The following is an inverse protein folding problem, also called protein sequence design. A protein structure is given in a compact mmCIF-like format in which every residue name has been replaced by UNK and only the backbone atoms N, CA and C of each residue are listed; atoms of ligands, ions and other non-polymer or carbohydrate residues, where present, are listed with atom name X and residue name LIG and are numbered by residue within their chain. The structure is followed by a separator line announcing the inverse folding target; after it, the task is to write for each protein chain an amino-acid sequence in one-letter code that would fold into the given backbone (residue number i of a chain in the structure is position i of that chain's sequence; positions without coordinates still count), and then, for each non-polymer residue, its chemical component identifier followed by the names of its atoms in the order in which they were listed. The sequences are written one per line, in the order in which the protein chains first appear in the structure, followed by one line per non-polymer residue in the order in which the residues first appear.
data_IF_871887135612
#
_entry.id   IF_871887135612
#
_cell.length_a   1.000
_cell.length_b   1.000
_cell.length_c   1.000
_cell.angle_alpha   90.00
_cell.angle_beta   90.00
_cell.angle_gamma   90.00
#
_symmetry.space_group_name_H-M   'P 1'
#
loop_
_entity.id
_entity.type
_entity.pdbx_description
1 polymer ?
#
# COMPACT_ATOMS: atom_id res chain seq x y z
N UNK A 1 -10.55 -74.09 41.32
CA UNK A 1 -11.20 -73.94 40.57
C UNK A 1 -11.25 -72.32 39.53
N UNK A 2 -10.95 -72.64 38.43
CA UNK A 2 -10.63 -71.10 37.99
C UNK A 2 -11.82 -70.33 37.09
N UNK A 3 -12.36 -69.28 37.06
CA UNK A 3 -13.53 -68.88 36.56
C UNK A 3 -13.33 -68.12 35.45
N UNK A 4 -13.62 -68.36 34.78
CA UNK A 4 -13.30 -67.42 33.23
C UNK A 4 -14.15 -66.33 33.28
N UNK A 5 -15.35 -66.00 34.12
CA UNK A 5 -15.78 -64.92 34.31
C UNK A 5 -15.32 -64.03 34.63
N UNK A 6 -14.14 -63.83 35.65
CA UNK A 6 -13.40 -62.94 36.31
C UNK A 6 -12.35 -62.27 35.19
N UNK A 7 -11.63 -62.98 34.32
CA UNK A 7 -10.68 -62.79 32.95
C UNK A 7 -11.82 -61.85 32.83
N UNK A 8 -12.77 -62.05 31.92
CA UNK A 8 -13.49 -61.17 31.11
C UNK A 8 -13.91 -59.77 31.85
N UNK A 9 -14.18 -59.54 32.83
CA UNK A 9 -14.82 -58.23 33.78
C UNK A 9 -13.11 -57.61 33.12
N UNK A 10 -12.08 -58.46 34.18
CA UNK A 10 -10.92 -57.21 33.85
C UNK A 10 -10.47 -57.02 32.49
N UNK A 11 -10.73 -58.11 31.64
CA UNK A 11 -10.15 -57.57 30.74
C UNK A 11 -11.30 -56.50 29.97
N UNK A 12 -12.88 -56.43 30.11
CA UNK A 12 -13.66 -55.58 29.61
C UNK A 12 -13.18 -53.80 30.50
N UNK A 13 -13.25 -54.07 31.80
CA UNK A 13 -12.07 -53.06 32.47
C UNK A 13 -10.84 -52.47 32.21
N UNK A 14 -10.05 -53.06 31.96
CA UNK A 14 -8.52 -53.02 31.20
C UNK A 14 -9.37 -51.99 29.95
N UNK A 15 -9.58 -52.50 29.33
CA UNK A 15 -9.90 -52.31 27.71
C UNK A 15 -10.93 -50.68 28.03
N UNK A 16 -11.84 -50.94 28.88
CA UNK A 16 -12.41 -49.61 29.52
C UNK A 16 -11.31 -48.08 29.61
N UNK A 17 -10.47 -48.80 30.93
CA UNK A 17 -9.14 -47.97 30.93
C UNK A 17 -8.30 -47.45 30.02
N UNK A 18 -8.18 -48.65 29.35
CA UNK A 18 -6.89 -48.47 28.36
C UNK A 18 -7.90 -47.17 27.06
N UNK A 19 -8.99 -47.03 26.68
CA UNK A 19 -9.72 -46.63 25.92
C UNK A 19 -10.36 -44.68 26.70
N UNK A 20 -9.89 -44.78 27.75
CA UNK A 20 -10.12 -43.49 28.24
C UNK A 20 -8.92 -42.69 28.63
N UNK A 21 -7.54 -43.70 27.96
CA UNK A 21 -6.27 -42.27 28.79
C UNK A 21 -5.33 -43.13 26.92
N UNK A 22 -6.10 -43.06 26.15
CA UNK A 22 -5.39 -42.37 24.90
C UNK A 22 -5.41 -40.52 24.79
N UNK A 23 -4.57 -39.98 25.93
CA UNK A 23 -4.90 -38.53 25.24
C UNK A 23 -3.15 -38.45 23.76
N UNK A 24 -3.30 -38.75 22.99
CA UNK A 24 -2.64 -38.76 21.71
C UNK A 24 -1.83 -37.25 22.54
N UNK A 25 -0.18 -37.49 22.43
CA UNK A 25 0.31 -36.31 22.85
C UNK A 25 -0.15 -34.96 21.50
N UNK A 26 -0.63 -34.03 22.02
CA UNK A 26 -0.93 -32.98 21.55
C UNK A 26 0.46 -32.27 21.00
N UNK A 27 0.31 -32.48 19.94
CA UNK A 27 1.64 -31.80 18.49
C UNK A 27 2.53 -30.65 19.65
N UNK A 28 3.22 -31.30 19.65
CA UNK A 28 4.39 -29.33 20.18
C UNK A 28 3.92 -28.31 19.14
N UNK A 29 2.76 -27.66 19.68
CA UNK A 29 2.42 -26.41 19.33
C UNK A 29 3.71 -25.39 19.90
N UNK A 30 5.08 -25.17 19.39
CA UNK A 30 5.83 -24.34 19.25
C UNK A 30 5.51 -23.32 20.74
N UNK A 31 6.29 -23.28 21.61
CA UNK A 31 6.30 -22.81 23.18
C UNK A 31 6.63 -21.37 22.64
N UNK A 32 5.56 -20.90 21.80
CA UNK A 32 5.06 -19.04 21.56
C UNK A 32 4.97 -18.37 22.94
N UNK A 33 5.92 -17.22 22.93
CA UNK A 33 5.41 -16.73 24.20
C UNK A 33 3.84 -16.69 24.69
N UNK A 34 2.92 -16.35 23.67
CA UNK A 34 1.53 -16.70 24.03
C UNK A 34 0.81 -17.96 24.72
N UNK A 35 1.33 -18.80 24.50
CA UNK A 35 1.06 -20.26 24.76
C UNK A 35 1.87 -19.85 26.32
N UNK A 36 2.77 -19.78 26.53
CA UNK A 36 3.15 -19.96 27.99
C UNK A 36 2.80 -19.10 28.95
N UNK A 37 2.12 -17.57 27.98
CA UNK A 37 1.48 -16.60 29.22
C UNK A 37 -0.30 -17.09 29.33
N UNK A 38 -0.76 -17.81 28.51
CA UNK A 38 -1.95 -18.06 28.43
C UNK A 38 -2.45 -19.46 28.68
N UNK A 39 -1.74 -20.24 28.71
CA UNK A 39 -1.65 -21.60 29.19
C UNK A 39 -1.00 -22.04 30.58
N UNK A 40 0.04 -21.52 30.91
CA UNK A 40 0.58 -22.09 32.29
C UNK A 40 0.31 -20.79 33.01
N UNK A 41 -0.93 -20.72 33.82
CA UNK A 41 -1.37 -20.13 34.43
C UNK A 41 -0.39 -19.17 35.68
N UNK A 42 0.14 -17.85 35.38
CA UNK A 42 1.02 -17.34 36.30
C UNK A 42 0.58 -16.07 36.71
N UNK A 43 -1.15 -15.88 36.09
CA UNK A 43 -2.11 -15.25 37.36
C UNK A 43 -2.73 -15.29 37.95
N UNK A 44 -2.04 -15.42 39.46
CA UNK A 44 -2.36 -15.50 40.33
C UNK A 44 -3.43 -14.45 40.76
N UNK A 45 -4.90 -14.05 41.59
CA UNK A 45 -5.59 -13.16 41.54
C UNK A 45 -5.03 -11.87 41.87
N UNK A 46 -3.84 -11.88 43.23
CA UNK A 46 -3.69 -10.40 43.46
C UNK A 46 -2.50 -9.95 42.47
N UNK A 47 -2.15 -10.85 41.64
CA UNK A 47 -1.25 -10.18 40.24
C UNK A 47 -2.01 -9.81 38.94
N UNK A 48 -3.16 -10.60 38.96
CA UNK A 48 -4.18 -10.38 37.74
C UNK A 48 -5.09 -9.06 38.26
N UNK A 49 -5.11 -8.77 39.26
CA UNK A 49 -6.15 -7.72 39.85
C UNK A 49 -4.93 -6.22 39.09
N UNK A 50 -3.93 -6.27 39.42
CA UNK A 50 -3.24 -5.52 39.27
C UNK A 50 -2.24 -5.03 37.69
N UNK A 51 -2.60 -6.37 37.29
CA UNK A 51 -2.30 -6.14 35.52
C UNK A 51 -3.70 -5.82 35.18
N UNK A 52 -4.73 -5.99 35.12
CA UNK A 52 -5.71 -6.00 34.91
C UNK A 52 -6.11 -4.19 33.66
N UNK A 53 -5.69 -2.93 34.48
CA UNK A 53 -5.68 -1.65 33.67
C UNK A 53 -4.43 -1.67 32.84
N UNK A 54 -3.64 -3.17 32.77
CA UNK A 54 -2.26 -2.37 31.76
C UNK A 54 -3.15 -3.41 30.37
N UNK A 55 -3.56 -4.37 30.56
CA UNK A 55 -4.38 -4.91 29.54
C UNK A 55 -5.19 -4.43 29.07
N UNK A 56 -5.74 -3.55 30.18
CA UNK A 56 -6.80 -2.72 29.27
C UNK A 56 -6.04 -1.38 28.16
N UNK A 57 -5.11 -0.86 28.55
CA UNK A 57 -4.31 -0.43 28.15
C UNK A 57 -3.55 -0.81 26.70
N UNK A 58 -3.48 -1.51 26.92
CA UNK A 58 -3.20 -2.34 25.20
C UNK A 58 -4.08 -2.94 24.58
N UNK A 59 -5.09 -2.98 24.91
CA UNK A 59 -6.39 -3.04 24.19
C UNK A 59 -7.00 -2.03 23.29
N UNK A 60 -6.68 -0.73 24.29
CA UNK A 60 -7.11 0.57 24.08
C UNK A 60 -6.29 0.93 22.84
N UNK A 61 -5.09 1.04 23.13
CA UNK A 61 -4.16 0.93 22.12
C UNK A 61 -4.15 0.09 20.89
N UNK A 62 -4.50 -1.11 20.83
CA UNK A 62 -4.86 -1.97 19.90
C UNK A 62 -6.00 -1.83 18.94
N UNK A 63 -7.29 -0.83 19.81
CA UNK A 63 -8.45 -0.37 19.05
C UNK A 63 -8.11 1.26 18.16
N UNK A 64 -7.41 1.26 19.27
CA UNK A 64 -6.26 3.40 18.31
C UNK A 64 -5.61 2.18 17.12
N UNK A 65 -5.22 1.41 17.18
CA UNK A 65 -4.25 0.99 15.93
C UNK A 65 -5.24 0.47 14.46
N UNK A 66 -6.11 -0.18 15.38
CA UNK A 66 -7.04 -1.03 14.52
C UNK A 66 -8.26 0.29 13.27
N UNK A 67 -8.03 1.39 14.53
CA UNK A 67 -8.53 2.31 14.06
C UNK A 67 -8.09 3.64 12.94
N UNK A 68 -6.62 3.96 13.04
CA UNK A 68 -5.99 4.30 12.14
C UNK A 68 -6.01 3.26 10.94
N UNK A 69 -5.80 2.20 11.60
CA UNK A 69 -5.15 1.06 9.95
C UNK A 69 -5.99 1.21 8.68
N UNK A 70 -7.68 1.68 9.28
CA UNK A 70 -8.60 1.87 8.30
C UNK A 70 -8.59 3.50 7.74
N UNK A 71 -8.02 4.50 8.84
CA UNK A 71 -7.53 5.68 7.74
C UNK A 71 -6.81 5.44 6.81
N UNK A 72 -5.59 4.62 6.90
CA UNK A 72 -4.56 4.47 6.01
C UNK A 72 -4.68 3.62 4.93
N UNK A 73 -5.95 2.51 5.19
CA UNK A 73 -6.09 1.73 3.57
C UNK A 73 -6.97 2.37 3.03
N UNK A 74 -7.96 3.63 3.71
CA UNK A 74 -8.60 4.69 2.83
C UNK A 74 -8.16 5.87 1.78
N UNK A 75 -7.12 6.45 2.30
CA UNK A 75 -6.43 7.27 2.18
C UNK A 75 -5.31 6.94 1.26
N UNK A 76 -4.64 5.55 1.12
CA UNK A 76 -4.00 4.99 -0.07
C UNK A 76 -5.27 4.76 -1.05
N UNK A 77 -6.63 4.30 -0.99
CA UNK A 77 -7.43 4.75 -2.35
C UNK A 77 -7.36 5.33 -2.61
N UNK A 78 -7.78 6.79 -2.13
CA UNK A 78 -7.98 8.17 -2.63
C UNK A 78 -6.46 8.74 -3.22
N UNK A 79 -5.15 8.25 -2.69
CA UNK A 79 -4.09 8.33 -3.50
C UNK A 79 -4.14 7.64 -4.94
N UNK A 80 -4.64 6.38 -5.18
CA UNK A 80 -4.78 5.60 -6.09
C UNK A 80 -5.41 6.53 -7.39
N UNK A 81 -6.64 6.58 -6.91
CA UNK A 81 -7.78 7.63 -7.89
C UNK A 81 -7.43 9.30 -8.15
N UNK A 82 -6.69 9.44 -7.41
CA UNK A 82 -5.84 10.76 -7.53
C UNK A 82 -4.73 10.58 -8.48
N UNK A 83 -3.99 9.51 -7.81
CA UNK A 83 -2.57 9.39 -8.86
C UNK A 83 -3.50 9.67 -10.69
N UNK A 84 -4.35 8.58 -10.55
CA UNK A 84 -4.99 8.38 -12.12
C UNK A 84 -5.75 9.75 -12.63
N UNK A 85 -6.13 10.73 -11.96
CA UNK A 85 -7.01 11.96 -12.31
C UNK A 85 -5.21 12.68 -13.09
N UNK A 86 -4.63 12.51 -11.84
CA UNK A 86 -3.42 13.65 -12.18
C UNK A 86 -2.57 12.91 -13.80
N UNK A 87 -2.37 11.55 -13.70
CA UNK A 87 -1.83 11.35 -15.08
C UNK A 87 -3.02 11.64 -16.44
N UNK A 88 -4.11 11.27 -16.40
CA UNK A 88 -4.93 11.78 -17.45
C UNK A 88 -5.05 12.90 -17.69
N UNK A 89 -5.10 14.49 -16.69
CA UNK A 89 -5.22 15.69 -16.79
C UNK A 89 -3.59 15.93 -17.43
N UNK A 90 -2.31 15.19 -16.86
CA UNK A 90 -1.15 14.96 -17.57
C UNK A 90 -1.07 14.60 -19.37
N UNK A 91 -2.04 13.99 -19.40
CA UNK A 91 -1.66 13.51 -20.77
C UNK A 91 -2.36 14.30 -21.56
N UNK A 92 -3.65 15.02 -21.30
CA UNK A 92 -4.64 15.91 -21.96
C UNK A 92 -3.44 17.39 -21.84
N UNK A 93 -2.53 17.91 -21.30
CA UNK A 93 -1.76 18.85 -21.12
C UNK A 93 -0.57 18.57 -22.47
N UNK A 94 -0.22 17.29 -22.37
CA UNK A 94 0.94 17.06 -23.29
C UNK A 94 0.28 16.88 -24.96
N UNK A 95 -0.97 16.38 -25.04
CA UNK A 95 -1.42 16.65 -26.29
C UNK A 95 -1.60 17.65 -26.76
N UNK A 96 -2.45 18.62 -25.85
CA UNK A 96 -3.04 20.46 -26.31
C UNK A 96 -1.75 20.84 -26.87
N UNK A 97 -0.17 20.13 -25.64
CA UNK A 97 1.21 21.08 -25.76
C UNK A 97 1.65 20.93 -27.27
N UNK A 98 1.68 19.35 -27.64
CA UNK A 98 2.31 19.20 -28.76
C UNK A 98 1.33 19.68 -30.13
N UNK A 99 -0.54 20.23 -29.80
CA UNK A 99 -0.93 20.62 -30.61
C UNK A 99 -0.64 21.94 -31.07
N UNK A 100 -0.36 22.96 -29.78
CA UNK A 100 0.29 23.88 -29.85
C UNK A 100 1.51 24.40 -30.64
N UNK A 101 2.40 23.25 -30.33
CA UNK A 101 3.90 23.51 -31.11
C UNK A 101 3.73 23.43 -32.50
N UNK A 102 2.96 22.23 -33.10
CA UNK A 102 2.71 21.90 -34.38
C UNK A 102 2.64 23.31 -34.62
N UNK A 103 1.36 23.86 -34.96
CA UNK A 103 0.62 24.77 -35.09
C UNK A 103 1.90 26.05 -35.18
N UNK A 104 2.75 26.10 -33.96
CA UNK A 104 3.52 27.42 -34.23
C UNK A 104 4.27 27.17 -35.14
N UNK A 105 4.85 25.99 -35.65
CA UNK A 105 5.77 25.40 -36.37
C UNK A 105 6.09 26.60 -37.63
N UNK A 106 6.88 27.01 -38.16
CA UNK A 106 7.13 27.92 -38.97
C UNK A 106 6.40 27.62 -40.66
N UNK A 107 6.34 26.16 -40.93
CA UNK A 107 5.50 25.80 -42.01
C UNK A 107 4.09 26.06 -41.99
N UNK A 108 3.86 25.65 -40.67
CA UNK A 108 1.94 25.83 -40.66
C UNK A 108 1.82 27.00 -40.07
N UNK A 109 2.79 28.20 -39.73
CA UNK A 109 2.43 28.83 -39.92
C UNK A 109 2.22 29.92 -41.28
N UNK A 110 3.42 29.50 -41.70
CA UNK A 110 3.58 30.31 -42.93
C UNK A 110 2.53 29.91 -43.77
N UNK A 111 1.82 28.52 -43.80
CA UNK A 111 0.49 28.12 -45.00
C UNK A 111 -0.69 29.21 -44.66
N UNK A 112 -0.78 29.09 -43.18
CA UNK A 112 -1.85 29.81 -42.62
C UNK A 112 -1.67 31.67 -42.92
N UNK A 113 -0.52 32.01 -42.85
CA UNK A 113 -0.08 33.36 -43.01
C UNK A 113 -0.26 33.80 -44.54
N UNK A 114 0.06 32.82 -45.62
CA UNK A 114 -0.20 33.39 -46.88
C UNK A 114 -1.77 33.62 -47.15
N UNK A 115 -2.55 32.81 -46.53
CA UNK A 115 -4.04 33.49 -46.45
C UNK A 115 -4.75 35.05 -45.93
N UNK A 116 -3.33 35.18 -44.95
CA UNK A 116 -3.51 36.77 -44.77
C UNK A 116 -2.36 37.75 -45.62
N UNK A 117 -1.62 37.20 -46.43
CA UNK A 117 -0.76 37.80 -47.35
C UNK A 117 0.49 38.17 -46.70
N UNK A 118 0.80 37.62 -45.89
CA UNK A 118 2.24 37.97 -45.00
C UNK A 118 3.42 36.49 -45.61
N UNK A 119 4.30 36.81 -46.00
CA UNK A 119 5.48 36.31 -47.01
C UNK A 119 6.52 36.05 -45.58
N UNK A 120 7.42 35.04 -45.63
CA UNK A 120 8.38 34.64 -44.76
C UNK A 120 9.47 35.58 -45.65
N UNK A 121 10.14 36.39 -44.76
CA UNK A 121 12.00 36.66 -45.04
C UNK A 121 12.99 35.67 -45.38
N UNK A 122 13.31 35.25 -46.87
CA UNK A 122 14.29 34.31 -47.18
C UNK A 122 15.70 35.10 -46.83
N UNK A 123 15.71 36.38 -47.22
CA UNK A 123 16.70 36.91 -47.23
C UNK A 123 17.48 37.45 -45.82
N UNK A 124 18.84 36.67 -46.00
CA UNK A 124 19.16 37.47 -44.44
C UNK A 124 19.52 39.27 -44.11
N UNK A 125 19.00 39.60 -43.05
CA UNK A 125 19.18 40.46 -42.50
C UNK A 125 20.74 41.17 -42.73
N UNK A 126 20.54 42.59 -43.89
CA UNK A 126 21.45 43.22 -44.08
C UNK A 126 21.79 44.60 -43.26
N UNK A 127 23.05 44.55 -42.84
CA UNK A 127 23.75 45.41 -41.51
C UNK A 127 23.92 46.66 -42.56
N UNK A 128 23.25 47.52 -42.33
CA UNK A 128 23.06 48.64 -42.59
C UNK A 128 24.17 49.34 -41.88
N UNK A 129 26.01 49.67 -42.97
CA UNK A 129 26.52 50.57 -43.01
C UNK A 129 26.35 51.91 -43.38
N UNK A 130 26.80 52.81 -42.84
CA UNK A 130 26.45 54.43 -43.26
C UNK A 130 27.34 54.72 -43.62
N UNK A 131 27.61 55.08 -45.08
CA UNK A 131 28.85 55.59 -45.45
C UNK A 131 28.97 57.17 -44.98
N UNK A 132 29.61 57.77 -43.92
CA UNK A 132 29.59 59.17 -44.30
C UNK A 132 30.13 59.63 -45.29
N UNK A 133 29.40 60.12 -46.11
CA UNK A 133 29.90 60.82 -46.67
C UNK A 133 31.28 62.21 -46.56
N UNK A 134 31.96 61.39 -47.05
CA UNK A 134 33.16 62.70 -47.34
C UNK A 134 32.90 63.95 -48.00
N UNK A 135 32.11 65.01 -47.32
CA UNK A 135 32.05 66.35 -47.44
C UNK A 135 33.42 66.89 -48.08
N UNK A 136 33.53 66.89 -49.48
CA UNK A 136 35.39 67.11 -49.65
C UNK A 136 35.00 69.17 -49.26
N UNK A 137 36.25 69.17 -49.31
CA UNK A 137 36.73 70.73 -49.01
C UNK A 137 36.98 70.74 -50.81
#
# INVERSE_FOLDING_TARGET
MTNRLRTEIQDEEELEQDLIVEEKPAREIQDNLFTQFFAKGFITKETATGALPFIMYIALLGMIYIGNMHLAEKTIRDIDDITKEVKERGWDYKTAKADMAFKSTLTEVAKRADTLGVRQSVEPPQKITVKEDQDGN
#
